data_IF_705423410595
#
_entry.id   IF_705423410595
#
_cell.length_a   1.000
_cell.length_b   1.000
_cell.length_c   1.000
_cell.angle_alpha   90.00
_cell.angle_beta   90.00
_cell.angle_gamma   90.00
#
_symmetry.space_group_name_H-M   'P 1'
#
loop_
_entity.id
_entity.type
_entity.pdbx_description
1 polymer ?
#
# COMPACT_ATOMS: atom_id res chain seq x y z
N UNK A 1 -15.90 -3.96 19.04
CA UNK A 1 -15.87 -4.96 18.38
C UNK A 1 -13.84 -5.65 19.20
N UNK A 2 -13.30 -6.28 19.25
CA UNK A 2 -11.98 -6.57 19.47
C UNK A 2 -11.38 -6.54 18.41
N UNK A 3 -9.94 -6.16 18.26
CA UNK A 3 -9.21 -6.32 17.19
C UNK A 3 -8.82 -7.49 16.84
N UNK A 4 -8.48 -8.01 16.01
CA UNK A 4 -8.11 -9.42 15.58
C UNK A 4 -6.83 -9.33 16.03
N UNK A 5 -6.23 -10.57 16.61
CA UNK A 5 -5.13 -11.17 17.16
C UNK A 5 -3.95 -11.37 15.93
N UNK A 6 -4.71 -11.49 14.59
CA UNK A 6 -3.99 -12.34 13.63
C UNK A 6 -4.93 -12.03 12.60
N UNK A 7 -4.16 -11.76 11.47
CA UNK A 7 -4.53 -12.07 10.09
C UNK A 7 -3.97 -12.47 9.15
N UNK A 8 -4.56 -13.16 7.99
CA UNK A 8 -3.57 -13.63 6.92
C UNK A 8 -3.28 -12.77 5.96
N UNK A 9 -2.13 -13.10 5.53
CA UNK A 9 -1.68 -12.13 4.26
C UNK A 9 -2.35 -12.30 2.96
N UNK A 10 -2.98 -12.98 2.47
CA UNK A 10 -3.84 -13.57 1.79
C UNK A 10 -5.28 -12.59 2.00
N UNK A 11 -5.88 -12.40 3.13
CA UNK A 11 -7.19 -11.81 3.59
C UNK A 11 -6.35 -10.50 3.47
N UNK A 12 -5.56 -9.93 3.67
CA UNK A 12 -5.09 -8.61 3.88
C UNK A 12 -5.03 -8.33 1.98
N UNK A 13 -4.32 -9.43 1.20
CA UNK A 13 -3.95 -8.65 -0.24
C UNK A 13 -5.64 -8.28 -1.00
N UNK A 14 -6.70 -9.33 -0.56
CA UNK A 14 -8.30 -9.62 -1.10
C UNK A 14 -8.52 -8.36 -0.48
N UNK A 15 -8.44 -7.86 0.95
CA UNK A 15 -9.31 -6.63 1.34
C UNK A 15 -8.74 -5.32 0.38
N UNK A 16 -7.29 -5.11 0.30
CA UNK A 16 -6.91 -3.91 -0.06
C UNK A 16 -6.92 -4.01 -1.88
N UNK A 17 -6.93 -5.59 -2.33
CA UNK A 17 -7.56 -5.50 -3.70
C UNK A 17 -8.96 -5.00 -4.23
N UNK A 18 -9.81 -4.65 -3.11
CA UNK A 18 -11.05 -4.32 -3.62
C UNK A 18 -11.30 -2.91 -3.66
N UNK A 19 -10.30 -2.40 -3.29
CA UNK A 19 -10.14 -0.76 -3.31
C UNK A 19 -8.88 -0.74 -4.16
N UNK A 20 -8.79 -1.88 -4.91
CA UNK A 20 -7.49 -0.89 -6.41
C UNK A 20 -6.38 -1.63 -5.95
N UNK A 21 -6.04 -1.57 -4.50
CA UNK A 21 -4.35 -1.66 -4.16
C UNK A 21 -4.09 -2.95 -4.27
N UNK A 22 -2.53 -3.13 -5.34
CA UNK A 22 -2.20 -4.71 -4.99
C UNK A 22 -1.07 -4.51 -4.37
N UNK A 23 -1.16 -5.47 -2.98
CA UNK A 23 0.13 -5.40 -2.08
C UNK A 23 1.23 -7.45 -2.55
N UNK A 24 1.47 -6.58 -4.02
CA UNK A 24 2.14 -7.70 -4.92
C UNK A 24 3.63 -8.15 -4.61
N UNK A 25 4.46 -8.10 -5.01
CA UNK A 25 6.36 -8.49 -4.20
C UNK A 25 6.90 -7.32 -4.35
N UNK A 26 6.16 -6.28 -5.11
CA UNK A 26 6.73 -5.04 -5.15
C UNK A 26 6.25 -4.45 -3.94
N UNK A 27 5.60 -4.41 -2.93
CA UNK A 27 4.78 -3.68 -1.71
C UNK A 27 6.00 -3.83 -0.50
N UNK A 28 6.05 -2.62 -0.12
CA UNK A 28 6.93 -2.63 0.98
C UNK A 28 6.17 -1.90 2.19
N UNK A 29 5.36 -0.92 2.19
CA UNK A 29 4.99 -0.27 3.11
C UNK A 29 3.64 0.19 3.06
N UNK A 30 2.33 -0.21 3.91
CA UNK A 30 1.37 0.57 4.23
C UNK A 30 0.97 1.49 5.24
N UNK A 31 1.02 2.90 5.14
CA UNK A 31 0.76 3.66 6.72
C UNK A 31 -1.32 4.67 6.27
N UNK A 32 -1.98 4.54 7.19
CA UNK A 32 -3.02 4.89 7.10
C UNK A 32 -2.65 5.95 8.16
N UNK A 33 -3.15 7.26 7.75
CA UNK A 33 -3.01 8.52 8.33
C UNK A 33 -4.39 9.10 8.26
N UNK A 34 -5.41 9.38 9.15
CA UNK A 34 -7.06 9.76 9.44
C UNK A 34 -7.63 9.90 7.73
N UNK A 35 -6.94 11.01 7.15
CA UNK A 35 -7.55 10.99 5.55
C UNK A 35 -6.37 10.77 4.36
N UNK A 36 -5.01 10.74 4.59
CA UNK A 36 -4.47 10.17 3.71
C UNK A 36 -3.73 8.75 3.68
N UNK A 37 -3.97 7.75 2.79
CA UNK A 37 -3.25 6.59 2.55
C UNK A 37 -1.92 6.55 2.01
N UNK A 38 -0.91 6.26 2.70
CA UNK A 38 0.12 5.77 1.87
C UNK A 38 0.65 4.80 1.71
N UNK A 39 1.07 4.52 0.48
CA UNK A 39 1.50 3.28 0.21
C UNK A 39 3.43 3.56 -0.90
N UNK A 40 3.92 2.64 0.09
CA UNK A 40 5.26 2.47 -0.84
C UNK A 40 5.72 0.85 -1.29
N UNK A 41 6.60 1.26 -2.60
CA UNK A 41 6.61 0.15 -3.78
C UNK A 41 8.02 0.33 -3.77
N UNK A 42 8.90 -1.05 -4.34
CA UNK A 42 9.74 -0.84 -5.01
C UNK A 42 9.99 -0.73 -6.18
N UNK A 43 11.06 0.20 -6.51
CA UNK A 43 11.20 0.38 -8.05
C UNK A 43 11.84 -0.24 -8.23
N UNK A 44 11.50 -0.58 -9.96
CA UNK A 44 12.66 -1.45 -10.81
C UNK A 44 12.94 -0.82 -11.92
N UNK A 45 14.02 -1.15 -12.09
CA UNK A 45 14.97 -0.96 -13.64
C UNK A 45 13.74 -1.98 -14.79
N UNK A 46 13.96 -1.39 -15.89
CA UNK A 46 13.80 -1.55 -17.32
C UNK A 46 14.03 -2.91 -17.30
N UNK A 47 15.07 -3.48 -16.76
CA UNK A 47 15.32 -5.07 -16.37
C UNK A 47 14.39 -5.63 -15.87
N UNK A 48 13.78 -5.09 -14.97
CA UNK A 48 12.44 -5.76 -13.77
C UNK A 48 13.71 -6.07 -12.45
N UNK A 49 14.88 -5.68 -12.59
CA UNK A 49 15.72 -5.48 -11.47
C UNK A 49 15.35 -4.26 -9.77
N UNK A 50 15.43 -4.45 -8.92
CA UNK A 50 15.62 -3.40 -7.81
C UNK A 50 16.37 -1.82 -8.04
N UNK A 51 15.69 -1.17 -7.99
CA UNK A 51 16.97 -0.31 -8.31
C UNK A 51 17.63 0.25 -7.04
N UNK A 52 18.95 -0.09 -6.77
CA UNK A 52 19.94 0.17 -5.54
C UNK A 52 20.18 2.15 -5.59
N UNK A 53 20.15 2.30 -4.36
CA UNK A 53 20.52 3.88 -3.44
C UNK A 53 22.12 3.57 -3.35
N UNK A 54 22.89 4.48 -3.55
CA UNK A 54 24.04 5.11 -3.20
C UNK A 54 25.04 4.67 -1.97
N UNK A 55 23.89 4.47 -0.58
CA UNK A 55 23.71 3.76 0.46
C UNK A 55 23.84 2.44 1.13
N UNK A 56 23.87 1.96 -0.69
CA UNK A 56 23.50 0.15 -0.33
C UNK A 56 22.10 0.05 0.04
N UNK A 57 21.19 0.82 0.17
CA UNK A 57 19.37 0.53 0.02
C UNK A 57 18.74 0.03 -1.76
N UNK A 58 17.63 0.25 -1.47
CA UNK A 58 17.03 -0.04 -2.79
C UNK A 58 16.36 1.29 -2.73
N UNK A 59 15.78 2.09 -3.78
CA UNK A 59 14.82 2.88 -4.05
C UNK A 59 13.20 2.64 -3.76
N UNK A 60 12.31 3.26 -3.11
CA UNK A 60 11.11 2.95 -3.37
C UNK A 60 10.32 4.62 -3.65
N UNK A 61 9.06 4.01 -4.38
CA UNK A 61 7.91 5.39 -4.67
C UNK A 61 7.19 5.04 -3.91
N UNK A 62 6.75 6.21 -3.15
CA UNK A 62 5.79 6.85 -2.00
C UNK A 62 4.37 7.34 -2.94
N UNK A 63 3.60 6.34 -2.60
CA UNK A 63 2.18 7.30 -3.28
C UNK A 63 1.20 7.94 -2.11
N UNK A 64 0.83 8.91 -2.13
CA UNK A 64 -0.41 9.08 -1.32
C UNK A 64 -2.00 9.04 -1.82
N UNK A 65 -2.65 8.32 -1.55
CA UNK A 65 -3.85 8.25 -1.56
C UNK A 65 -4.65 8.56 -0.53
N UNK A 66 -5.90 9.85 -1.11
CA UNK A 66 -6.65 10.65 -0.21
C UNK A 66 -7.92 9.63 0.21
N UNK A 67 -7.73 9.79 1.67
CA UNK A 67 -8.86 8.85 2.20
C UNK A 67 -10.21 9.88 2.22
N UNK A 68 -11.28 9.55 1.98
CA UNK A 68 -12.91 10.40 1.82
C UNK A 68 -13.49 9.69 2.27
N UNK A 69 -14.44 10.12 3.01
CA UNK A 69 -15.60 9.56 3.41
C UNK A 69 -16.87 9.31 2.65
N UNK A 70 -17.03 8.55 2.95
CA UNK A 70 -18.63 8.06 1.77
C UNK A 70 -18.83 8.96 1.79
N UNK A 71 -19.98 9.72 0.71
CA UNK A 71 -20.83 10.46 0.59
C UNK A 71 -21.95 9.99 1.50
N UNK A 72 -22.28 11.58 2.10
CA UNK A 72 -24.11 11.15 2.98
C UNK A 72 -24.98 10.16 1.76
N UNK A 73 -25.57 8.78 2.21
CA UNK A 73 -26.50 8.62 1.37
C UNK A 73 -27.43 9.85 1.18
N UNK A 74 -27.60 10.45 -0.03
CA UNK A 74 -28.56 11.10 -0.74
C UNK A 74 -28.79 12.59 -0.28
N UNK A 75 -28.61 13.40 -1.46
CA UNK A 75 -29.28 14.26 -1.88
C UNK A 75 -30.21 14.52 -3.62
#
# INVERSE_FOLDING_TARGET
>A
MADPESVTLTQLRECFASVGIDLGADFVKLELHDDVLILERLIRSPAGLPVSRPDGGVQVQGVQVAVVADPPAGG
#
